data_IF_250952328259
#
_entry.id   IF_250952328259
#
_cell.length_a   1.000
_cell.length_b   1.000
_cell.length_c   1.000
_cell.angle_alpha   90.00
_cell.angle_beta   90.00
_cell.angle_gamma   90.00
#
_symmetry.space_group_name_H-M   'P 1'
#
loop_
_entity.id
_entity.type
_entity.pdbx_description
1 polymer ?
#
# COMPACT_ATOMS: atom_id res chain seq x y z
N UNK A 1 -2.02 4.76 3.31
CA UNK A 1 -3.42 4.56 3.59
C UNK A 1 -3.85 3.40 3.33
N UNK A 2 -4.95 2.57 4.12
CA UNK A 2 -5.52 1.45 3.50
C UNK A 2 -7.01 1.26 4.01
N UNK A 3 -7.87 0.66 3.39
CA UNK A 3 -9.35 0.57 3.32
C UNK A 3 -9.93 -0.59 3.55
N UNK A 4 -10.80 -1.06 4.62
CA UNK A 4 -11.55 -2.13 4.55
C UNK A 4 -12.78 -1.79 3.96
N UNK A 5 -13.93 -2.01 3.42
CA UNK A 5 -14.80 -1.83 3.08
C UNK A 5 -16.26 -3.38 3.48
N UNK A 6 -17.05 -3.10 3.87
CA UNK A 6 -18.20 -4.68 3.80
C UNK A 6 -18.71 -3.91 2.49
N UNK A 7 -19.03 -5.44 1.80
CA UNK A 7 -19.68 -5.34 0.36
C UNK A 7 -20.99 -5.91 1.02
N UNK A 8 -21.93 -5.10 0.50
CA UNK A 8 -23.19 -5.78 0.64
C UNK A 8 -24.01 -5.61 -0.27
N UNK A 9 -23.59 -7.04 -0.99
CA UNK A 9 -23.95 -7.41 -2.25
C UNK A 9 -25.79 -7.26 -2.44
N UNK A 10 -26.31 -6.27 -2.75
CA UNK A 10 -28.10 -6.45 -3.35
C UNK A 10 -27.94 -6.99 -4.23
N UNK A 11 -29.22 -8.11 -4.90
CA UNK A 11 -29.49 -8.78 -6.23
C UNK A 11 -28.87 -8.40 -7.28
N UNK A 12 -29.00 -6.84 -7.45
CA UNK A 12 -28.85 -6.23 -8.86
C UNK A 12 -27.16 -6.04 -9.18
N UNK A 13 -26.20 -6.47 -8.52
CA UNK A 13 -24.42 -6.94 -8.91
C UNK A 13 -24.48 -7.80 -9.89
N UNK A 14 -25.37 -8.81 -9.70
CA UNK A 14 -25.75 -10.12 -10.74
C UNK A 14 -25.92 -9.85 -12.37
N UNK A 15 -26.83 -8.66 -12.79
CA UNK A 15 -27.31 -8.09 -13.83
C UNK A 15 -26.51 -7.12 -14.30
N UNK A 16 -25.93 -6.55 -13.78
CA UNK A 16 -24.81 -5.43 -14.78
C UNK A 16 -23.66 -5.80 -15.29
N UNK A 17 -23.22 -6.92 -14.91
CA UNK A 17 -21.80 -7.80 -15.56
C UNK A 17 -21.26 -7.94 -16.88
N UNK A 18 -22.90 -8.32 -17.79
CA UNK A 18 -22.43 -8.29 -19.29
C UNK A 18 -22.75 -7.02 -19.68
N UNK A 19 -22.35 -6.03 -19.29
CA UNK A 19 -22.08 -4.95 -20.35
C UNK A 19 -20.95 -4.14 -19.66
N UNK A 20 -20.32 -3.28 -20.91
CA UNK A 20 -19.24 -2.29 -20.54
C UNK A 20 -17.95 -2.33 -20.52
N UNK A 21 -16.90 -3.10 -21.44
CA UNK A 21 -15.66 -2.20 -21.43
C UNK A 21 -14.90 -3.07 -22.59
N UNK A 22 -15.17 -2.44 -23.77
CA UNK A 22 -14.12 -2.90 -24.66
C UNK A 22 -12.77 -2.83 -24.48
N UNK A 23 -11.35 -4.04 -24.64
CA UNK A 23 -10.56 -3.95 -24.74
C UNK A 23 -10.15 -3.25 -25.72
N UNK A 24 -9.07 -1.55 -25.27
CA UNK A 24 -8.44 -1.38 -26.12
C UNK A 24 -7.09 -1.88 -26.73
N UNK A 25 -7.12 -2.82 -27.99
CA UNK A 25 -5.93 -3.05 -28.82
C UNK A 25 -5.87 -2.75 -30.33
N UNK A 26 -4.49 -2.88 -30.21
CA UNK A 26 -4.04 -1.75 -31.40
C UNK A 26 -4.60 -2.09 -32.59
N UNK A 27 -5.16 -0.83 -33.58
CA UNK A 27 -6.05 -1.29 -34.87
C UNK A 27 -4.92 -1.70 -35.64
N UNK A 28 -4.92 -2.78 -36.63
CA UNK A 28 -4.75 -3.45 -37.32
C UNK A 28 -5.93 -3.67 -38.61
N UNK A 29 -6.68 -2.95 -39.69
CA UNK A 29 -7.79 -2.79 -40.28
C UNK A 29 -8.14 -3.98 -40.74
N UNK A 30 -9.15 -4.40 -40.59
CA UNK A 30 -10.19 -5.14 -41.62
C UNK A 30 -11.59 -5.79 -41.16
N UNK A 31 -12.57 -4.90 -42.24
CA UNK A 31 -13.99 -4.86 -41.72
C UNK A 31 -14.79 -6.14 -41.81
N UNK A 32 -15.30 -6.01 -40.93
CA UNK A 32 -16.50 -7.12 -41.38
C UNK A 32 -17.57 -6.91 -40.88
N UNK A 33 -18.90 -6.99 -41.34
CA UNK A 33 -20.35 -6.31 -40.70
C UNK A 33 -20.99 -7.69 -40.42
N UNK A 34 -21.65 -7.93 -39.64
CA UNK A 34 -22.95 -9.00 -39.40
C UNK A 34 -23.39 -8.38 -38.40
N UNK A 35 -24.97 -8.31 -38.85
CA UNK A 35 -25.98 -8.34 -38.04
C UNK A 35 -26.56 -9.80 -37.60
N UNK A 36 -27.82 -9.87 -36.32
CA UNK A 36 -28.32 -10.78 -36.60
C UNK A 36 -29.75 -10.32 -36.24
N UNK A 37 -30.84 -10.49 -36.79
CA UNK A 37 -32.30 -10.90 -36.06
C UNK A 37 -32.57 -11.71 -35.17
N UNK A 38 -33.50 -11.21 -34.58
CA UNK A 38 -34.29 -12.39 -34.89
C UNK A 38 -35.66 -12.37 -33.16
N UNK A 39 -36.91 -11.36 -33.91
CA UNK A 39 -38.03 -11.81 -33.32
C UNK A 39 -38.65 -12.55 -32.03
N UNK A 40 -39.74 -11.56 -31.22
CA UNK A 40 -40.91 -12.35 -30.33
C UNK A 40 -40.49 -12.71 -29.12
N UNK A 41 -40.49 -12.08 -28.12
CA UNK A 41 -41.75 -12.88 -26.97
C UNK A 41 -42.44 -11.45 -26.24
N UNK A 42 -43.86 -11.68 -26.43
CA UNK A 42 -44.79 -10.72 -25.63
C UNK A 42 -45.14 -11.46 -24.20
N UNK A 43 -44.89 -10.52 -23.08
CA UNK A 43 -45.74 -10.86 -22.26
C UNK A 43 -46.30 -9.48 -21.83
N UNK A 44 -47.93 -9.84 -21.58
CA UNK A 44 -48.32 -8.81 -21.57
C UNK A 44 -49.15 -8.38 -19.99
N UNK A 45 -48.92 -6.96 -20.12
CA UNK A 45 -49.86 -5.75 -19.16
C UNK A 45 -51.19 -6.18 -18.10
N UNK A 46 -51.05 -6.28 -17.11
CA UNK A 46 -52.60 -5.77 -16.56
C UNK A 46 -52.48 -4.82 -15.28
N UNK A 47 -53.28 -3.57 -15.74
CA UNK A 47 -54.30 -2.46 -14.86
C UNK A 47 -55.08 -3.00 -13.86
N UNK A 48 -54.68 -2.75 -12.35
CA UNK A 48 -55.99 -3.18 -11.40
C UNK A 48 -55.14 -1.77 -10.51
N UNK A 49 -55.80 -0.83 -10.33
CA UNK A 49 -55.75 -0.01 -8.73
C UNK A 49 -56.56 -0.11 -7.86
N UNK A 50 -55.66 0.08 -6.43
CA UNK A 50 -55.91 -0.16 -5.47
C UNK A 50 -55.05 0.32 -4.27
N UNK A 51 -55.13 1.50 -3.22
CA UNK A 51 -54.47 1.79 -2.27
C UNK A 51 -54.06 0.77 -1.44
N UNK A 52 -52.54 0.57 -1.15
CA UNK A 52 -51.95 0.01 -0.36
C UNK A 52 -50.81 -0.72 -0.44
N UNK A 53 -49.88 -0.62 -1.05
CA UNK A 53 -48.17 -0.90 -1.18
C UNK A 53 -47.34 -0.05 0.02
N UNK A 54 -47.28 -1.28 0.92
CA UNK A 54 -46.42 -0.74 1.86
C UNK A 54 -45.07 -0.62 1.29
N UNK A 55 -44.69 0.35 1.05
CA UNK A 55 -42.96 0.85 0.47
C UNK A 55 -42.23 0.44 1.13
N UNK A 56 -41.94 -1.24 0.77
CA UNK A 56 -40.64 -1.28 1.30
C UNK A 56 -38.98 -0.97 0.66
N UNK A 57 -38.94 0.20 1.53
CA UNK A 57 -38.00 1.37 1.18
C UNK A 57 -36.83 0.54 0.94
N UNK A 58 -36.12 0.04 0.42
CA UNK A 58 -34.81 -0.70 0.28
C UNK A 58 -34.48 0.42 1.05
N UNK A 59 -33.98 -0.09 2.95
CA UNK A 59 -32.94 0.52 3.64
C UNK A 59 -32.05 0.05 3.15
N UNK A 60 -31.41 1.61 2.27
CA UNK A 60 -29.73 1.35 2.00
C UNK A 60 -28.63 0.88 3.14
N UNK A 61 -28.17 0.26 3.07
CA UNK A 61 -27.66 -0.59 4.21
C UNK A 61 -26.20 -0.07 3.53
N UNK A 62 -25.93 0.77 4.40
CA UNK A 62 -24.92 2.01 4.10
C UNK A 62 -23.77 1.10 4.03
N UNK A 63 -22.70 0.69 3.59
CA UNK A 63 -21.35 0.45 3.07
C UNK A 63 -20.49 0.82 4.15
N UNK A 64 -20.51 0.14 5.49
CA UNK A 64 -19.68 0.31 6.85
C UNK A 64 -18.30 -0.11 6.18
N UNK A 65 -17.38 1.37 6.47
CA UNK A 65 -16.16 1.38 5.69
C UNK A 65 -15.17 1.30 7.42
N UNK A 66 -14.15 0.78 7.15
CA UNK A 66 -13.00 0.78 8.34
C UNK A 66 -11.57 1.43 7.66
N UNK A 67 -11.19 2.32 7.75
CA UNK A 67 -9.61 2.79 7.13
C UNK A 67 -9.08 2.78 8.05
N UNK A 68 -7.81 2.57 7.42
CA UNK A 68 -6.64 2.35 8.29
C UNK A 68 -5.39 3.23 7.90
N UNK A 69 -4.60 3.81 8.90
CA UNK A 69 -3.98 4.96 8.82
C UNK A 69 -2.56 4.80 9.77
N UNK A 70 -1.47 5.48 9.39
CA UNK A 70 -0.11 5.15 9.81
C UNK A 70 -0.05 6.06 11.42
N UNK A 71 -1.65 5.64 12.10
CA UNK A 71 -1.54 6.81 12.78
C UNK A 71 -0.74 8.23 13.57
N UNK A 72 -0.26 8.78 12.25
CA UNK A 72 0.28 9.81 12.10
C UNK A 72 1.80 9.41 12.39
N UNK A 73 2.26 8.41 12.70
CA UNK A 73 3.77 7.52 12.85
C UNK A 73 4.38 8.18 11.56
N UNK A 74 5.75 8.26 11.02
CA UNK A 74 6.73 8.23 10.12
C UNK A 74 8.21 7.70 10.46
N UNK A 75 8.64 7.48 9.49
CA UNK A 75 10.11 6.63 9.65
C UNK A 75 9.90 5.18 9.53
N UNK A 76 10.92 4.81 10.29
CA UNK A 76 11.84 3.72 10.51
C UNK A 76 10.55 2.78 11.38
N UNK A 77 9.70 3.32 12.64
CA UNK A 77 8.97 2.89 13.62
C UNK A 77 8.10 2.37 13.45
N UNK A 78 6.83 1.77 13.77
CA UNK A 78 5.31 1.82 13.54
C UNK A 78 5.20 2.45 14.78
N UNK A 79 3.45 2.66 14.64
CA UNK A 79 3.09 4.35 15.52
C UNK A 79 3.08 3.27 16.34
N UNK A 80 2.80 4.22 18.06
CA UNK A 80 2.68 3.82 19.10
C UNK A 80 0.61 3.43 19.44
N UNK A 81 0.94 2.91 20.80
CA UNK A 81 -0.83 2.55 21.18
C UNK A 81 -1.51 4.06 21.28
N UNK A 82 -0.73 5.01 21.62
CA UNK A 82 -1.17 6.53 22.13
C UNK A 82 -1.61 7.57 20.81
N UNK A 83 -0.23 6.91 19.76
CA UNK A 83 -0.58 7.76 18.59
C UNK A 83 -2.09 7.14 17.71
N UNK A 84 -2.42 5.65 17.55
CA UNK A 84 -3.50 5.41 17.16
C UNK A 84 -4.77 5.38 18.11
N UNK A 85 -4.72 5.74 19.23
CA UNK A 85 -5.81 5.90 20.20
C UNK A 85 -6.33 7.26 19.61
N UNK A 86 -5.24 8.05 20.13
CA UNK A 86 -5.43 9.22 19.18
C UNK A 86 -6.03 9.63 17.36
N UNK A 87 -5.11 8.74 16.81
CA UNK A 87 -5.79 9.26 15.52
C UNK A 87 -7.28 8.59 14.78
N UNK A 88 -7.43 7.38 15.72
CA UNK A 88 -8.95 7.15 15.68
C UNK A 88 -10.18 7.24 16.43
N UNK A 89 -9.72 8.54 17.23
CA UNK A 89 -11.16 8.99 18.26
C UNK A 89 -12.46 9.27 17.15
N UNK A 90 -13.19 9.05 17.68
CA UNK A 90 -14.55 9.53 16.87
C UNK A 90 -14.55 8.98 15.49
N UNK A 91 -14.10 7.53 15.33
CA UNK A 91 -14.33 6.83 13.57
C UNK A 91 -15.00 5.28 14.14
N UNK A 92 -15.45 4.69 13.91
CA UNK A 92 -15.90 3.17 13.75
C UNK A 92 -14.57 2.24 14.03
N UNK A 93 -13.46 2.55 13.66
CA UNK A 93 -11.98 1.60 14.00
C UNK A 93 -11.60 1.70 15.71
N UNK A 94 -11.37 0.57 15.93
CA UNK A 94 -10.97 0.21 17.50
C UNK A 94 -9.35 -0.39 17.21
N UNK A 95 -8.34 -0.09 17.21
CA UNK A 95 -7.47 -1.17 17.10
C UNK A 95 -6.42 -1.23 18.49
N UNK A 96 -6.22 -2.60 19.18
CA UNK A 96 -4.81 -2.82 19.65
C UNK A 96 -3.96 -2.41 18.96
N UNK A 97 -2.67 -1.78 19.65
CA UNK A 97 -1.40 -1.66 18.64
C UNK A 97 -0.19 -2.79 19.54
N UNK A 98 0.70 -3.25 19.27
CA UNK A 98 1.58 -4.21 19.58
C UNK A 98 2.68 -3.21 19.86
N UNK A 99 3.30 -3.59 21.10
CA UNK A 99 4.42 -2.46 21.76
C UNK A 99 5.93 -3.54 21.55
N UNK A 100 5.82 -4.47 21.30
CA UNK A 100 7.09 -5.61 21.62
C UNK A 100 7.24 -6.50 20.30
N UNK A 101 8.54 -7.12 20.31
CA UNK A 101 8.62 -8.05 19.20
C UNK A 101 7.99 -7.71 17.42
N UNK A 102 8.11 -9.13 17.09
CA UNK A 102 7.23 -8.64 15.67
C UNK A 102 6.21 -8.16 15.33
N UNK A 103 5.50 -7.75 16.88
CA UNK A 103 4.27 -6.89 16.52
C UNK A 103 4.49 -5.65 17.17
N UNK A 104 5.66 -4.79 17.19
CA UNK A 104 5.58 -4.01 17.58
C UNK A 104 5.21 -3.14 16.17
N UNK A 105 4.37 -1.70 16.91
CA UNK A 105 4.02 -1.04 15.89
C UNK A 105 2.81 -1.75 14.87
N UNK A 106 2.65 -3.19 15.27
CA UNK A 106 1.26 -3.32 14.16
C UNK A 106 -0.18 -3.02 14.72
N UNK A 107 -1.44 -3.30 13.85
CA UNK A 107 -2.34 -2.42 14.36
C UNK A 107 -2.97 -4.38 14.19
N UNK A 108 -3.72 -4.41 15.66
CA UNK A 108 -4.79 -5.44 15.99
C UNK A 108 -6.30 -5.63 16.07
N UNK A 109 -6.78 -5.75 14.83
CA UNK A 109 -8.31 -5.26 14.39
C UNK A 109 -9.84 -6.47 14.15
N UNK A 110 -10.92 -6.22 15.36
CA UNK A 110 -11.34 -7.41 15.33
C UNK A 110 -12.81 -7.55 14.49
N UNK A 111 -12.58 -8.33 13.38
CA UNK A 111 -13.95 -8.08 12.24
C UNK A 111 -14.89 -8.50 13.22
N UNK A 112 -15.86 -7.19 13.33
CA UNK A 112 -17.10 -7.50 13.76
C UNK A 112 -18.11 -8.09 13.16
N UNK A 113 -18.39 -8.35 12.41
CA UNK A 113 -18.99 -9.46 11.28
C UNK A 113 -19.06 -10.32 10.52
N UNK A 114 -19.51 -11.67 10.88
CA UNK A 114 -19.05 -12.83 9.57
C UNK A 114 -19.83 -12.09 8.43
N UNK A 115 -18.59 -12.17 7.27
CA UNK A 115 -19.22 -11.49 5.96
C UNK A 115 -18.08 -11.52 4.66
N UNK A 116 -17.95 -11.35 3.85
CA UNK A 116 -17.15 -10.79 2.87
C UNK A 116 -17.18 -9.54 2.89
N UNK A 117 -15.51 -9.45 3.00
CA UNK A 117 -14.91 -7.96 3.12
C UNK A 117 -14.25 -7.85 2.24
N UNK A 118 -14.07 -6.07 1.43
CA UNK A 118 -13.40 -6.32 0.48
C UNK A 118 -12.09 -5.44 1.27
N UNK A 119 -10.98 -6.17 0.76
CA UNK A 119 -10.10 -5.42 1.43
C UNK A 119 -8.88 -4.71 -0.10
N UNK A 120 -8.70 -3.17 0.25
CA UNK A 120 -7.60 -2.35 -0.16
C UNK A 120 -6.48 -1.46 0.37
N UNK A 121 -5.52 -2.01 0.31
CA UNK A 121 -4.33 -1.94 0.44
C UNK A 121 -3.17 -0.99 -0.34
N UNK A 122 -2.54 -0.27 0.00
CA UNK A 122 -1.49 0.49 -0.50
C UNK A 122 -0.21 0.74 0.00
N UNK A 123 0.49 0.13 -0.45
CA UNK A 123 1.89 0.72 -0.14
C UNK A 123 2.67 1.87 -0.16
N UNK A 124 3.60 2.34 0.71
CA UNK A 124 3.76 3.74 1.04
C UNK A 124 4.96 4.16 -0.13
N UNK A 125 4.92 5.08 -0.39
CA UNK A 125 6.36 5.81 -1.30
C UNK A 125 7.61 6.01 -0.95
N UNK A 126 8.47 5.73 -1.56
CA UNK A 126 9.78 6.01 -1.41
C UNK A 126 10.27 7.59 -1.42
N UNK A 127 11.22 7.95 -0.28
CA UNK A 127 11.44 9.19 -0.48
C UNK A 127 12.57 9.93 -1.67
N UNK A 128 12.48 11.18 -2.01
CA UNK A 128 13.25 11.84 -2.70
C UNK A 128 14.99 11.77 -2.60
N UNK A 129 15.68 11.81 -3.73
CA UNK A 129 16.88 12.24 -3.58
C UNK A 129 17.24 13.87 -3.38
N UNK A 130 17.73 14.22 -3.85
CA UNK A 130 19.56 15.63 -3.73
C UNK A 130 18.36 16.35 -5.56
N UNK A 131 18.24 15.31 -5.77
CA UNK A 131 18.43 15.77 -7.52
C UNK A 131 17.31 15.26 -7.99
N UNK A 132 16.63 14.22 -7.60
CA UNK A 132 15.34 13.52 -8.06
C UNK A 132 14.04 13.97 -6.78
N UNK A 133 13.29 15.11 -7.71
CA UNK A 133 12.35 15.66 -6.93
C UNK A 133 11.02 14.70 -6.55
N UNK A 134 10.45 13.60 -7.63
CA UNK A 134 9.58 13.29 -7.39
C UNK A 134 10.07 11.47 -6.77
N UNK A 135 8.66 11.41 -6.27
CA UNK A 135 8.41 10.24 -5.30
C UNK A 135 8.05 8.63 -6.10
N UNK A 136 9.02 7.52 -5.49
CA UNK A 136 8.29 6.33 -6.40
C UNK A 136 7.25 6.01 -5.65
N UNK A 137 6.16 5.56 -6.16
CA UNK A 137 4.96 4.88 -5.45
C UNK A 137 4.88 3.86 -5.29
N UNK A 138 4.37 3.30 -4.11
CA UNK A 138 3.73 1.98 -3.66
C UNK A 138 2.75 1.25 -4.47
N UNK A 139 2.76 0.20 -4.52
CA UNK A 139 1.40 -0.38 -5.28
C UNK A 139 0.06 -0.06 -4.37
N UNK A 140 -0.80 -0.25 -5.47
CA UNK A 140 -1.86 -0.66 -4.49
C UNK A 140 -2.62 -2.12 -4.79
N UNK A 141 -3.41 -2.64 -4.02
CA UNK A 141 -3.97 -4.15 -4.00
C UNK A 141 -5.29 -4.17 -3.66
N UNK A 142 -6.00 -4.73 -4.28
CA UNK A 142 -7.44 -5.07 -3.46
C UNK A 142 -7.98 -6.96 -3.85
N UNK A 143 -8.41 -7.17 -2.56
CA UNK A 143 -9.16 -8.17 -2.91
C UNK A 143 -10.08 -8.49 -1.90
N UNK A 144 -10.84 -9.95 -1.89
CA UNK A 144 -12.07 -10.15 -0.98
C UNK A 144 -11.72 -11.51 -0.42
N UNK A 145 -12.15 -11.26 0.53
CA UNK A 145 -11.91 -12.26 1.40
C UNK A 145 -13.17 -12.51 2.52
N UNK A 146 -13.70 -13.97 2.60
CA UNK A 146 -14.75 -14.32 3.82
C UNK A 146 -14.04 -14.26 5.24
N UNK A 147 -14.54 -13.19 6.23
CA UNK A 147 -13.89 -13.12 7.53
C UNK A 147 -14.75 -13.45 8.44
N UNK A 148 -14.79 -14.11 9.32
CA UNK A 148 -15.81 -14.60 10.31
C UNK A 148 -15.75 -13.32 11.52
N UNK A 149 -16.70 -13.23 12.61
CA UNK A 149 -16.70 -12.29 13.57
C UNK A 149 -15.49 -13.05 14.68
N UNK A 150 -15.38 -11.95 15.18
CA UNK A 150 -14.11 -11.90 16.41
C UNK A 150 -13.28 -12.49 15.68
N UNK A 151 -12.40 -12.70 14.67
CA UNK A 151 -11.67 -12.99 13.55
C UNK A 151 -10.58 -12.01 14.34
N UNK A 152 -9.27 -11.91 14.15
CA UNK A 152 -8.29 -11.07 14.87
C UNK A 152 -7.32 -11.07 13.25
N UNK A 153 -7.24 -9.50 12.70
CA UNK A 153 -6.57 -9.02 12.13
C UNK A 153 -5.61 -8.35 12.31
N UNK A 154 -4.32 -8.34 11.64
CA UNK A 154 -2.88 -7.82 11.81
C UNK A 154 -2.80 -6.93 10.93
N UNK A 155 -2.69 -5.71 10.81
CA UNK A 155 -2.56 -4.44 10.07
C UNK A 155 -0.90 -3.76 10.13
N UNK A 156 -0.61 -4.02 9.63
CA UNK A 156 0.67 -3.38 9.31
C UNK A 156 0.40 -2.12 7.85
N UNK A 157 0.38 -0.58 8.38
CA UNK A 157 0.14 0.30 6.95
C UNK A 157 1.66 1.04 6.96
N UNK A 158 2.05 0.49 6.06
CA UNK A 158 3.43 1.07 5.39
C UNK A 158 3.43 2.56 5.73
N UNK A 159 4.64 3.29 6.08
CA UNK A 159 5.20 4.42 5.91
C UNK A 159 6.17 4.94 5.48
N UNK A 160 5.83 5.79 4.56
CA UNK A 160 6.74 6.96 3.78
C UNK A 160 8.63 6.78 3.90
N UNK A 161 9.23 6.38 2.66
CA UNK A 161 10.80 6.27 3.20
C UNK A 161 11.14 7.86 3.27
N UNK A 162 12.37 7.77 3.80
CA UNK A 162 12.74 9.55 4.29
C UNK A 162 13.56 10.04 3.26
N UNK A 163 12.98 11.69 3.09
CA UNK A 163 13.50 12.36 1.73
C UNK A 163 15.10 13.08 1.90
N UNK A 164 15.89 12.79 1.22
CA UNK A 164 17.30 13.37 1.25
C UNK A 164 17.53 14.61 1.89
N UNK A 165 16.84 15.62 1.60
CA UNK A 165 16.47 16.89 1.60
C UNK A 165 15.14 17.31 2.50
N UNK A 166 15.01 16.36 3.85
CA UNK A 166 13.99 17.34 4.81
C UNK A 166 13.97 18.85 4.37
N UNK A 167 12.69 19.30 4.47
CA UNK A 167 12.97 21.29 4.80
C UNK A 167 13.63 21.86 6.40
N UNK A 168 14.14 20.65 7.26
CA UNK A 168 13.69 21.22 8.55
C UNK A 168 15.56 20.62 9.29
N UNK A 169 17.00 20.99 8.28
CA UNK A 169 17.87 20.25 8.75
C UNK A 169 18.63 21.70 7.98
N UNK A 170 18.94 23.14 9.26
CA UNK A 170 19.84 23.84 8.62
C UNK A 170 21.03 23.25 7.63
N UNK A 171 21.83 22.31 8.51
CA UNK A 171 23.24 22.25 8.14
C UNK A 171 23.30 20.72 6.51
N UNK A 172 21.89 20.42 6.60
CA UNK A 172 21.91 19.62 5.11
C UNK A 172 20.93 20.68 3.82
N UNK A 173 19.58 21.66 4.41
CA UNK A 173 19.52 23.12 3.70
C UNK A 173 20.41 23.94 2.46
N UNK A 174 21.49 23.98 3.41
CA UNK A 174 22.87 24.43 2.65
C UNK A 174 23.03 23.50 1.63
N UNK A 175 23.41 22.36 1.99
CA UNK A 175 23.96 21.14 0.57
C UNK A 175 23.10 20.85 -0.09
N UNK A 176 21.81 20.68 0.08
CA UNK A 176 20.79 20.49 -0.63
C UNK A 176 20.74 21.74 -1.78
N UNK A 177 20.46 22.63 -0.99
CA UNK A 177 20.52 24.01 -2.10
C UNK A 177 21.97 24.43 -3.12
N UNK A 178 22.78 23.95 -2.74
CA UNK A 178 24.46 23.99 -3.03
C UNK A 178 24.39 22.95 -4.23
N UNK A 179 23.94 21.55 -3.67
CA UNK A 179 23.79 20.36 -5.13
C UNK A 179 22.25 21.17 -5.83
N UNK A 180 21.33 21.86 -5.85
CA UNK A 180 20.37 21.80 -6.57
C UNK A 180 20.74 23.18 -7.43
N UNK A 181 21.74 24.18 -7.07
CA UNK A 181 22.60 25.34 -7.66
C UNK A 181 23.10 25.15 -8.81
N UNK A 182 23.32 26.48 -9.85
CA UNK A 182 24.44 26.90 -10.56
C UNK A 182 25.45 25.37 -10.54
N UNK A 183 26.61 24.86 -11.67
CA UNK A 183 27.49 24.42 -11.55
C UNK A 183 28.61 25.11 -11.48
N UNK A 184 29.60 25.53 -10.24
CA UNK A 184 30.36 26.14 -10.18
C UNK A 184 31.78 25.01 -9.50
N UNK A 185 31.69 24.20 -9.01
CA UNK A 185 32.21 23.33 -8.35
C UNK A 185 31.20 22.44 -7.88
N UNK A 186 30.63 20.95 -8.45
CA UNK A 186 29.75 20.26 -7.40
C UNK A 186 31.10 19.19 -7.48
N UNK A 187 31.51 18.97 -5.76
CA UNK A 187 32.19 17.86 -5.79
C UNK A 187 31.36 17.12 -5.44
N UNK A 188 31.46 15.64 -5.99
CA UNK A 188 30.60 14.29 -6.19
C UNK A 188 30.65 13.83 -4.46
N UNK A 189 29.64 14.78 -4.21
CA UNK A 189 29.08 14.13 -2.66
C UNK A 189 28.77 12.73 -2.67
N UNK A 190 29.09 11.90 -2.07
CA UNK A 190 28.54 10.26 -1.93
C UNK A 190 27.75 10.37 -1.05
N UNK A 191 25.92 9.84 -1.34
CA UNK A 191 24.87 10.25 -0.72
C UNK A 191 24.00 10.63 -1.18
N UNK A 192 22.97 10.74 -0.94
CA UNK A 192 21.60 11.35 -0.74
C UNK A 192 20.93 11.20 -1.88
N UNK A 193 20.38 9.62 -1.84
CA UNK A 193 19.71 9.20 -2.06
C UNK A 193 18.45 8.91 -1.48
N UNK A 194 16.96 8.83 -1.61
CA UNK A 194 15.72 9.00 -0.74
C UNK A 194 15.69 7.21 -0.19
N UNK A 195 15.29 6.95 1.26
CA UNK A 195 14.73 6.09 1.78
C UNK A 195 13.46 4.79 1.27
N UNK A 196 13.57 4.22 1.10
CA UNK A 196 12.41 3.03 0.45
C UNK A 196 11.29 2.97 1.29
N UNK A 197 10.16 3.04 0.41
CA UNK A 197 8.10 2.93 1.54
C UNK A 197 8.44 1.67 1.93
N UNK A 198 7.37 1.51 2.71
CA UNK A 198 7.09 0.40 3.23
C UNK A 198 6.16 0.19 2.98
N UNK A 199 5.79 -1.64 3.13
CA UNK A 199 5.11 -2.45 2.52
C UNK A 199 3.83 -1.62 3.40
N UNK A 200 2.90 -2.57 3.15
CA UNK A 200 1.24 -2.57 3.94
C UNK A 200 0.76 -4.45 3.82
N UNK A 201 0.61 -4.60 4.81
CA UNK A 201 0.23 -5.91 5.03
C UNK A 201 -1.11 -6.50 5.77
N UNK A 202 -1.66 -7.44 5.57
CA UNK A 202 -3.03 -7.65 6.20
C UNK A 202 -2.69 -9.05 6.68
N UNK A 203 -2.42 -9.96 7.21
CA UNK A 203 -2.58 -10.57 7.71
C UNK A 203 -3.42 -11.29 8.99
N UNK A 204 -3.02 -12.87 9.62
CA UNK A 204 -3.87 -13.63 10.59
C UNK A 204 -2.22 -14.16 11.16
N UNK A 205 -2.82 -14.80 12.46
CA UNK A 205 -1.72 -15.75 13.21
C UNK A 205 -2.41 -16.76 13.86
N UNK A 206 -2.49 -18.22 13.46
CA UNK A 206 -2.60 -19.31 13.23
C UNK A 206 -1.87 -20.40 14.49
N UNK A 207 -1.81 -20.25 15.54
CA UNK A 207 -0.94 -21.09 16.25
C UNK A 207 0.87 -20.69 16.44
N UNK A 208 0.99 -19.36 16.35
CA UNK A 208 1.79 -18.63 16.07
C UNK A 208 2.82 -18.62 14.71
N UNK A 209 1.86 -18.84 14.11
CA UNK A 209 2.25 -18.89 12.33
C UNK A 209 1.81 -17.45 11.46
N UNK A 210 2.38 -16.57 10.82
CA UNK A 210 1.72 -15.96 10.16
C UNK A 210 1.27 -16.11 8.51
N UNK A 211 0.02 -15.64 8.42
CA UNK A 211 -0.75 -16.05 7.29
C UNK A 211 -0.92 -14.72 6.59
N UNK A 212 -0.24 -15.16 5.40
CA UNK A 212 -0.78 -13.52 4.36
C UNK A 212 -2.21 -13.68 3.93
N UNK A 213 -2.83 -12.44 4.23
CA UNK A 213 -4.06 -12.51 3.37
C UNK A 213 -3.96 -11.43 2.18
N UNK A 214 -3.46 -10.31 2.41
CA UNK A 214 -2.99 -9.42 1.42
C UNK A 214 -1.61 -8.11 1.31
N UNK A 215 -0.99 -8.11 0.82
CA UNK A 215 0.41 -7.27 0.70
C UNK A 215 0.48 -6.61 -0.34
N UNK A 216 0.36 -4.75 0.58
CA UNK A 216 0.61 -4.18 -1.07
C UNK A 216 2.39 -3.77 -0.97
N UNK A 217 3.29 -3.30 -1.65
CA UNK A 217 4.15 -3.41 -1.53
C UNK A 217 4.94 -1.91 -1.54
N UNK A 218 5.69 -1.51 -1.15
CA UNK A 218 5.95 -0.07 -1.40
C UNK A 218 6.83 0.03 -2.52
N UNK A 219 7.22 1.43 -2.29
CA UNK A 219 8.05 2.15 -3.70
C UNK A 219 9.52 2.61 -3.34
N UNK A 220 10.16 2.04 -3.99
CA UNK A 220 11.87 2.44 -4.02
C UNK A 220 11.91 3.98 -3.94
N UNK A 221 12.92 4.02 -2.61
CA UNK A 221 13.71 5.47 -2.83
C UNK A 221 14.44 5.62 -3.97
N UNK A 222 14.84 7.15 -4.53
CA UNK A 222 14.90 7.71 -5.40
C UNK A 222 16.83 7.51 -5.39
N UNK A 223 17.55 7.56 -6.22
CA UNK A 223 19.00 7.36 -6.44
C UNK A 223 19.35 8.86 -6.40
N UNK A 224 20.49 9.24 -5.90
CA UNK A 224 21.20 10.47 -6.03
C UNK A 224 20.50 11.54 -7.45
N UNK A 225 21.23 10.92 -8.72
CA UNK A 225 20.66 11.41 -9.77
C UNK A 225 19.73 10.78 -10.68
N UNK A 226 18.74 9.75 -10.04
CA UNK A 226 17.92 9.19 -10.97
C UNK A 226 16.94 9.94 -11.37
N UNK A 227 16.84 9.67 -12.75
CA UNK A 227 16.13 10.86 -13.84
C UNK A 227 15.05 9.27 -14.58
N UNK A 228 15.02 8.19 -14.03
CA UNK A 228 13.93 7.55 -14.61
C UNK A 228 12.87 7.46 -13.84
N UNK A 229 12.03 7.98 -14.76
CA UNK A 229 10.68 8.57 -14.60
C UNK A 229 9.67 7.07 -14.49
N UNK A 230 9.92 5.97 -15.14
CA UNK A 230 9.26 4.55 -14.98
C UNK A 230 10.06 3.39 -14.40
N UNK A 231 10.36 2.94 -13.65
CA UNK A 231 10.74 1.87 -13.11
C UNK A 231 10.28 0.61 -13.46
N UNK A 232 10.59 -0.30 -13.55
CA UNK A 232 9.92 -1.14 -14.20
C UNK A 232 9.44 -2.23 -13.15
N UNK A 233 8.16 -2.12 -12.93
CA UNK A 233 7.03 -2.47 -11.61
C UNK A 233 6.93 -3.68 -12.63
N UNK A 234 7.36 -5.10 -11.55
CA UNK A 234 7.11 -6.32 -11.86
C UNK A 234 6.32 -6.97 -11.69
N UNK A 235 5.29 -7.08 -12.34
CA UNK A 235 3.91 -7.77 -11.89
C UNK A 235 3.93 -9.12 -12.28
N UNK A 236 4.26 -10.03 -11.32
CA UNK A 236 3.48 -11.55 -11.83
C UNK A 236 2.27 -11.76 -11.54
N UNK A 237 1.80 -12.24 -12.40
CA UNK A 237 0.65 -13.20 -12.28
C UNK A 237 0.21 -14.54 -12.18
N UNK A 238 1.20 -15.17 -11.85
CA UNK A 238 0.71 -16.49 -11.66
C UNK A 238 1.14 -16.87 -9.89
N UNK A 239 0.60 -17.18 -9.28
CA UNK A 239 0.57 -17.64 -8.07
C UNK A 239 1.47 -18.44 -7.56
N UNK A 240 1.86 -19.45 -8.33
CA UNK A 240 2.96 -20.21 -8.20
C UNK A 240 4.19 -19.09 -7.84
N UNK A 241 4.53 -17.84 -8.37
CA UNK A 241 5.74 -17.57 -8.22
C UNK A 241 5.80 -17.26 -7.09
N UNK A 242 6.89 -17.62 -5.85
CA UNK A 242 7.12 -16.75 -4.93
C UNK A 242 7.60 -15.26 -4.86
N UNK A 243 6.81 -14.57 -4.06
CA UNK A 243 7.12 -13.47 -3.35
C UNK A 243 8.78 -13.16 -3.59
N UNK A 244 8.92 -12.10 -4.28
CA UNK A 244 10.94 -11.52 -4.11
C UNK A 244 10.74 -10.82 -3.01
N UNK A 245 11.54 -10.30 -2.42
CA UNK A 245 12.31 -9.41 -1.64
C UNK A 245 13.19 -8.75 -2.24
N UNK A 246 13.48 -7.59 -1.82
CA UNK A 246 14.85 -6.55 -2.03
C UNK A 246 16.33 -6.95 -1.29
N UNK A 247 17.01 -7.33 -2.57
CA UNK A 247 18.34 -7.81 -1.97
C UNK A 247 19.35 -6.23 -2.75
N UNK A 248 19.80 -6.71 -0.52
CA UNK A 248 20.54 -4.98 -0.39
C UNK A 248 21.54 -5.52 -1.23
N UNK A 249 22.41 -4.01 -1.24
CA UNK A 249 23.88 -3.78 -1.79
C UNK A 249 24.17 -1.98 -1.88
N UNK A 250 24.57 -1.55 -2.78
CA UNK A 250 24.97 -0.50 -2.61
C UNK A 250 23.58 0.03 -1.54
N UNK A 251 22.85 0.48 -1.54
CA UNK A 251 21.49 0.57 -0.56
C UNK A 251 20.94 -0.57 -0.22
N UNK A 252 19.94 -0.53 0.99
CA UNK A 252 19.37 -1.40 1.97
C UNK A 252 18.12 -1.70 0.72
N UNK A 253 18.22 -3.19 0.47
CA UNK A 253 16.85 -3.46 -0.11
C UNK A 253 15.63 -3.67 0.75
N UNK A 254 14.34 -3.61 0.58
CA UNK A 254 13.40 -3.61 0.94
C UNK A 254 13.12 -4.96 1.86
N UNK A 255 12.52 -5.54 3.11
CA UNK A 255 12.01 -6.23 3.61
C UNK A 255 10.80 -7.27 3.00
N UNK A 256 10.72 -8.73 2.82
CA UNK A 256 9.49 -9.23 2.37
C UNK A 256 8.73 -10.22 3.25
N UNK A 257 8.19 -10.96 3.65
CA UNK A 257 7.12 -11.87 4.02
C UNK A 257 7.57 -12.78 5.61
N UNK A 258 9.37 -13.75 5.01
CA UNK A 258 9.82 -14.17 6.16
C UNK A 258 11.20 -14.91 5.60
N UNK A 259 11.86 -13.88 4.86
CA UNK A 259 13.77 -13.69 4.22
C UNK A 259 14.25 -13.59 5.85
N UNK A 260 15.80 -13.82 5.19
CA UNK A 260 16.64 -13.79 5.86
C UNK A 260 16.94 -12.02 6.80
N UNK A 261 16.98 -12.08 8.26
CA UNK A 261 17.49 -10.89 8.39
C UNK A 261 18.78 -10.18 7.69
N UNK A 262 18.06 -8.85 7.19
CA UNK A 262 18.82 -7.87 6.65
C UNK A 262 20.14 -7.50 7.31
N UNK A 263 21.10 -7.07 5.93
CA UNK A 263 22.01 -6.22 7.16
C UNK A 263 21.51 -4.40 7.50
N UNK A 264 21.97 -4.18 8.42
CA UNK A 264 21.34 -2.76 9.05
C UNK A 264 20.77 -1.83 7.87
N UNK A 265 21.01 -1.57 6.86
CA UNK A 265 20.22 -1.36 5.78
C UNK A 265 19.24 -1.17 5.13
N UNK A 266 19.13 -2.87 5.10
CA UNK A 266 17.95 -3.37 5.04
C UNK A 266 16.84 -3.36 5.58
N UNK A 267 15.62 -3.29 4.79
CA UNK A 267 14.48 -2.98 5.78
C UNK A 267 13.48 -4.81 6.78
N UNK A 268 13.45 -4.41 7.58
CA UNK A 268 13.14 -5.63 8.28
C UNK A 268 11.98 -6.78 7.82
N UNK A 269 11.86 -7.73 7.04
CA UNK A 269 10.71 -8.91 7.22
C UNK A 269 9.43 -8.12 8.09
N UNK A 270 8.61 -9.03 7.63
CA UNK A 270 7.13 -8.61 8.33
C UNK A 270 7.34 -9.68 9.90
N UNK A 271 7.65 -10.92 9.71
CA UNK A 271 7.90 -11.94 10.25
C UNK A 271 8.90 -11.21 12.07
N UNK A 272 9.62 -10.76 11.61
CA UNK A 272 10.58 -9.46 12.33
C UNK A 272 9.85 -8.31 12.78
N UNK A 273 8.46 -7.89 13.00
CA UNK A 273 8.52 -6.60 12.73
C UNK A 273 8.46 -5.56 11.52
N UNK A 274 9.01 -5.18 10.38
CA UNK A 274 8.77 -4.71 9.29
C UNK A 274 9.46 -3.62 9.87
N UNK A 275 10.38 -3.32 10.88
CA UNK A 275 11.26 -2.14 10.89
C UNK A 275 11.66 -1.72 9.84
N UNK A 276 12.12 -0.02 9.24
CA UNK A 276 13.21 0.23 7.83
C UNK A 276 14.39 0.19 8.70
N UNK A 277 14.95 0.04 7.06
CA UNK A 277 16.64 0.41 7.48
C UNK A 277 16.77 1.54 7.13
N UNK A 278 18.35 0.87 8.25
CA UNK A 278 19.52 2.44 8.77
C UNK A 278 19.60 3.17 7.30
N UNK A 279 20.09 4.17 7.37
CA UNK A 279 21.01 4.67 6.67
C UNK A 279 22.34 4.38 6.30
N UNK A 280 23.15 4.17 5.27
CA UNK A 280 24.44 4.45 4.88
C UNK A 280 25.09 5.36 6.17
N UNK A 281 26.17 5.07 6.74
CA UNK A 281 27.19 5.77 7.59
C UNK A 281 27.63 6.90 6.97
N UNK A 282 28.02 6.85 5.31
CA UNK A 282 28.47 7.42 4.65
C UNK A 282 28.50 9.14 5.02
N UNK A 283 29.37 10.41 5.47
CA UNK A 283 28.98 11.50 5.22
C UNK A 283 28.02 12.64 5.39
N UNK A 284 27.19 11.96 6.78
CA UNK A 284 25.64 12.29 7.30
C UNK A 284 24.39 12.50 6.85
N UNK A 285 24.24 11.74 5.57
CA UNK A 285 22.96 11.63 5.11
C UNK A 285 22.66 10.17 6.09
N UNK A 286 21.46 10.59 6.46
CA UNK A 286 20.23 9.97 7.38
C UNK A 286 18.89 9.44 7.08
N UNK A 287 18.84 9.07 5.82
CA UNK A 287 17.80 8.69 5.16
C UNK A 287 17.35 7.33 5.35
N UNK A 288 16.28 7.06 6.24
CA UNK A 288 15.74 5.95 6.79
C UNK A 288 14.86 5.10 5.85
N UNK A 289 14.84 3.99 5.81
CA UNK A 289 13.77 3.46 5.18
C UNK A 289 11.94 3.34 6.15
N UNK A 290 11.33 3.35 5.49
CA UNK A 290 9.83 3.59 6.12
C UNK A 290 9.30 2.19 6.85
N UNK A 291 8.61 1.93 7.91
CA UNK A 291 8.13 1.04 8.91
C UNK A 291 7.05 0.16 7.60
N UNK A 292 7.06 -1.11 7.10
CA UNK A 292 6.84 -1.91 6.23
C UNK A 292 8.02 -2.89 5.68
N UNK A 293 9.18 -2.22 6.24
CA UNK A 293 10.23 -3.19 5.36
C UNK A 293 10.85 -2.23 4.65
N UNK A 294 10.94 -0.98 4.19
CA UNK A 294 11.62 0.18 3.62
C UNK A 294 12.85 -0.16 3.78
N UNK A 295 14.09 -0.13 2.52
CA UNK A 295 15.39 -0.32 2.87
C UNK A 295 16.09 1.33 3.33
N UNK A 296 16.83 1.31 4.13
CA UNK A 296 17.66 2.65 3.80
C UNK A 296 18.90 3.40 3.14
N UNK A 297 18.47 3.99 2.73
CA UNK A 297 19.08 4.94 1.70
C UNK A 297 20.63 5.13 2.03
N UNK A 298 21.52 4.65 0.50
CA UNK A 298 22.68 5.73 0.40
C UNK A 298 22.91 6.29 -0.70
N UNK A 299 23.92 6.67 -1.67
CA UNK A 299 23.54 7.26 -3.00
C UNK A 299 22.61 6.42 -4.02
N UNK A 300 22.37 5.10 -4.09
CA UNK A 300 21.44 4.39 -5.01
C UNK A 300 20.28 4.49 -4.73
N UNK A 301 19.61 5.10 -3.50
CA UNK A 301 18.13 5.32 -2.67
C UNK A 301 18.09 4.06 -2.16
N UNK A 302 16.89 3.75 -0.92
CA UNK A 302 16.73 2.60 -0.59
C UNK A 302 15.49 2.02 -1.05
N UNK A 303 15.42 0.20 -1.36
CA UNK A 303 14.69 -0.40 -1.83
C UNK A 303 13.84 -0.91 -0.99
#
# INVERSE_FOLDING_TARGET
AFAVDNFTLSMECFLETNGEFPPVAPTSTTQVLFAPNNENIKTTTPLYGGPGAFSLQPTLTESVKWIFYTCGATGQDGPTPTQCSNSYRNTNVNVTVGTKGPFKGIQMWRVPETRKYRITAYGAAGGRSVLAVHKSHGVYITGDFLLQKDELLYILVGQEGEDACPNMVPTMDRICREQQGPSINKTQLRGGGGGGGGATYVFKVENGVHIPLLIAAGGGGRGYSSQSENPEEVMDKDPSIPGRNGRSGAAGGGGGWNDTTPIPQGGRPLVLGGQGGDPCQLMGWKTRGGFGGGGGACTAGGG
#
